data_IF_694070119890
#
_entry.id   IF_694070119890
#
_cell.length_a   1.000
_cell.length_b   1.000
_cell.length_c   1.000
_cell.angle_alpha   90.00
_cell.angle_beta   90.00
_cell.angle_gamma   90.00
#
_symmetry.space_group_name_H-M   'P 1'
#
loop_
_entity.id
_entity.type
_entity.pdbx_description
1 polymer ?
#
# COMPACT_ATOMS: atom_id res chain seq x y z
N UNK A 1 -4.61 -12.83 -0.16
CA UNK A 1 -3.70 -12.91 -0.54
C UNK A 1 -2.85 -12.37 -0.60
N UNK A 2 -1.44 -12.57 -1.94
CA UNK A 2 -0.30 -11.13 -1.65
C UNK A 2 -0.93 -10.49 -2.78
N UNK A 3 -0.53 -9.17 -2.56
CA UNK A 3 -1.34 -8.01 -3.94
C UNK A 3 0.39 -7.61 -4.38
N UNK A 4 0.70 -8.08 -5.18
CA UNK A 4 2.21 -7.76 -5.38
C UNK A 4 2.75 -7.72 -6.95
N UNK A 5 1.77 -8.22 -7.46
CA UNK A 5 1.74 -7.87 -9.22
C UNK A 5 0.78 -6.48 -9.32
N UNK A 6 1.32 -5.89 -10.78
CA UNK A 6 0.51 -5.11 -11.31
C UNK A 6 -0.83 -5.86 -11.88
N UNK A 7 -1.43 -7.35 -12.21
CA UNK A 7 -1.89 -7.54 -12.68
C UNK A 7 -3.34 -7.67 -11.49
N UNK A 8 -2.63 -8.12 -10.17
CA UNK A 8 -3.41 -8.04 -9.03
C UNK A 8 -4.25 -6.85 -9.14
N UNK A 9 -3.58 -6.00 -9.34
CA UNK A 9 -4.13 -4.21 -8.87
C UNK A 9 -5.06 -4.45 -9.80
N UNK A 10 -4.82 -4.92 -11.12
CA UNK A 10 -5.76 -3.83 -12.39
C UNK A 10 -6.70 -5.25 -12.45
N UNK A 11 -6.89 -6.34 -12.00
CA UNK A 11 -7.76 -7.19 -11.96
C UNK A 11 -8.39 -7.80 -10.53
N UNK A 12 -8.12 -6.60 -9.65
CA UNK A 12 -8.50 -6.86 -8.15
C UNK A 12 -9.54 -7.40 -7.67
N UNK A 13 -10.79 -7.11 -8.75
CA UNK A 13 -12.29 -6.94 -8.16
C UNK A 13 -11.99 -8.99 -8.44
N UNK A 14 -11.25 -8.72 -9.89
CA UNK A 14 -11.99 -10.72 -10.11
C UNK A 14 -11.20 -11.73 -8.74
N UNK A 15 -10.02 -11.22 -8.81
CA UNK A 15 -9.14 -11.92 -7.28
C UNK A 15 -10.13 -11.64 -5.69
N UNK A 16 -10.80 -10.53 -5.35
CA UNK A 16 -11.57 -10.74 -4.83
C UNK A 16 -12.96 -11.30 -4.50
N UNK A 17 -13.06 -11.72 -5.80
CA UNK A 17 -13.84 -13.19 -5.71
C UNK A 17 -14.10 -14.36 -4.88
N UNK A 18 -12.59 -14.59 -4.75
CA UNK A 18 -11.79 -15.94 -4.85
C UNK A 18 -11.23 -15.78 -3.61
N UNK A 19 -10.63 -14.40 -2.80
CA UNK A 19 -10.14 -14.26 -1.84
C UNK A 19 -10.86 -13.27 -0.72
N UNK A 20 -10.37 -13.09 0.53
CA UNK A 20 -11.12 -12.80 2.02
C UNK A 20 -10.49 -11.15 1.74
N UNK A 21 -8.89 -11.10 1.32
CA UNK A 21 -8.59 -9.87 1.43
C UNK A 21 -7.49 -9.99 0.95
N UNK A 22 -6.64 -8.54 0.99
CA UNK A 22 -4.99 -8.85 0.80
C UNK A 22 -4.03 -8.59 1.17
N UNK A 23 -2.74 -8.50 1.12
CA UNK A 23 -1.81 -8.47 1.59
C UNK A 23 -1.40 -7.82 0.61
N UNK A 24 -0.96 -6.04 0.51
CA UNK A 24 -0.18 -5.64 -0.52
C UNK A 24 1.50 -5.46 -0.23
N UNK A 25 2.16 -6.43 -1.29
CA UNK A 25 3.86 -6.47 -1.38
C UNK A 25 4.22 -5.23 -1.83
N UNK A 26 4.22 -4.18 -1.51
CA UNK A 26 4.54 -3.12 -2.16
C UNK A 26 6.06 -2.88 -2.56
N UNK A 27 7.23 -3.46 -2.28
CA UNK A 27 8.11 -3.92 -2.52
C UNK A 27 8.58 -4.37 -3.93
N UNK A 28 7.75 -5.63 -4.37
CA UNK A 28 7.83 -6.66 -5.41
C UNK A 28 6.71 -5.50 -6.54
N UNK A 29 5.28 -5.16 -5.98
CA UNK A 29 4.80 -4.01 -6.90
C UNK A 29 5.63 -2.85 -6.71
N UNK A 30 6.10 -1.93 -6.54
CA UNK A 30 7.13 -1.12 -6.99
C UNK A 30 8.27 -1.54 -8.20
N UNK A 31 8.91 -2.70 -8.04
CA UNK A 31 9.61 -3.21 -8.78
C UNK A 31 8.98 -3.60 -10.08
N UNK A 32 7.70 -3.95 -10.18
CA UNK A 32 7.21 -4.35 -11.19
C UNK A 32 7.02 -3.62 -12.01
N UNK A 33 6.09 -2.21 -11.37
CA UNK A 33 5.56 -1.25 -11.80
C UNK A 33 6.43 -0.52 -12.67
N UNK A 34 7.36 -0.29 -11.87
CA UNK A 34 8.91 0.59 -12.64
C UNK A 34 9.74 -0.06 -13.16
N UNK A 35 10.18 -1.32 -13.14
CA UNK A 35 10.71 -2.00 -14.16
C UNK A 35 12.09 -2.20 -13.71
N UNK A 36 12.20 -1.89 -12.35
CA UNK A 36 13.67 -2.11 -11.60
C UNK A 36 13.66 -2.96 -10.70
N UNK A 37 15.10 -3.67 -10.59
CA UNK A 37 15.85 -4.21 -9.90
C UNK A 37 15.99 -3.71 -8.97
N UNK A 38 15.50 -3.88 -7.49
CA UNK A 38 15.93 -3.14 -6.34
C UNK A 38 16.55 -3.59 -5.80
N UNK A 39 17.55 -4.84 -6.09
CA UNK A 39 18.86 -5.04 -6.02
C UNK A 39 19.67 -4.84 -6.83
N UNK A 40 19.62 -4.10 -7.43
CA UNK A 40 20.94 -3.59 -8.50
C UNK A 40 21.16 -2.28 -8.05
N UNK A 41 22.40 -2.01 -7.91
CA UNK A 41 23.45 -0.76 -7.27
C UNK A 41 23.21 0.17 -8.49
N UNK A 42 22.91 -0.27 -9.84
CA UNK A 42 22.65 0.54 -10.96
C UNK A 42 21.55 1.37 -10.70
N UNK A 43 20.45 0.90 -10.31
CA UNK A 43 18.76 1.25 -10.90
C UNK A 43 18.26 1.88 -9.30
N UNK A 44 18.71 0.97 -8.56
CA UNK A 44 18.40 1.80 -7.01
C UNK A 44 17.82 2.40 -6.41
N UNK A 45 18.50 3.77 -6.83
CA UNK A 45 18.35 5.01 -6.85
C UNK A 45 16.50 5.79 -7.55
N UNK A 46 16.31 4.69 -8.28
CA UNK A 46 15.06 5.06 -8.98
C UNK A 46 13.88 3.94 -8.73
N UNK A 47 14.06 3.62 -7.05
CA UNK A 47 13.51 2.83 -6.77
C UNK A 47 12.54 3.72 -5.93
N UNK A 48 11.14 3.90 -5.97
CA UNK A 48 10.28 4.56 -4.77
C UNK A 48 9.40 4.18 -4.20
N UNK A 49 8.71 3.55 -3.29
CA UNK A 49 7.19 3.52 -3.11
C UNK A 49 6.14 4.35 -3.27
N UNK A 50 6.51 5.75 -3.47
CA UNK A 50 5.96 7.39 -3.60
C UNK A 50 5.68 7.32 -4.90
N UNK A 51 6.27 6.88 -5.85
CA UNK A 51 6.31 7.13 -7.35
C UNK A 51 5.05 6.89 -7.39
N UNK A 52 4.32 8.27 -8.36
CA UNK A 52 2.65 8.00 -8.77
C UNK A 52 1.87 6.48 -9.27
N UNK A 53 2.76 6.23 -10.59
CA UNK A 53 2.46 5.23 -10.93
C UNK A 53 2.52 3.88 -9.75
N UNK A 54 3.07 3.73 -8.88
CA UNK A 54 3.18 2.82 -7.50
C UNK A 54 1.60 3.00 -6.78
N UNK A 55 1.62 4.28 -6.36
CA UNK A 55 0.79 4.87 -5.50
C UNK A 55 -0.54 4.83 -6.32
N UNK A 56 -1.02 4.94 -7.68
CA UNK A 56 -2.24 4.41 -8.22
C UNK A 56 -2.39 3.16 -8.13
N UNK A 57 -1.17 2.24 -8.55
CA UNK A 57 -1.43 0.44 -8.01
C UNK A 57 -1.93 0.25 -6.89
N UNK A 58 -1.28 0.98 -5.61
CA UNK A 58 -1.88 0.95 -4.08
C UNK A 58 -3.01 1.02 -4.02
N UNK A 59 -3.74 2.69 -4.59
CA UNK A 59 -5.17 2.76 -4.58
C UNK A 59 -6.11 2.01 -5.29
N UNK A 60 -5.69 1.38 -6.22
CA UNK A 60 -6.20 0.44 -6.90
C UNK A 60 -7.03 -0.74 -5.75
N UNK A 61 -5.89 -0.92 -5.47
CA UNK A 61 -6.16 -2.35 -4.46
C UNK A 61 -6.86 -2.59 -3.05
N UNK A 62 -6.53 -1.16 -2.52
CA UNK A 62 -7.63 -0.56 -1.44
C UNK A 62 -8.72 -0.30 -1.90
N UNK A 63 -9.12 0.52 -2.99
CA UNK A 63 -10.37 0.73 -3.13
C UNK A 63 -11.40 -0.65 -3.72
N UNK A 64 -11.03 -1.63 -4.08
CA UNK A 64 -11.56 -2.77 -4.68
C UNK A 64 -11.56 -3.33 -3.37
N UNK A 65 -10.78 -3.55 -2.45
CA UNK A 65 -10.90 -4.10 -1.34
C UNK A 65 -12.35 -3.57 -0.25
N UNK A 66 -11.87 -1.94 -0.27
CA UNK A 66 -13.02 -1.17 0.07
C UNK A 66 -14.72 -1.47 -0.35
N UNK A 67 -14.72 -1.58 -1.52
CA UNK A 67 -16.00 -1.84 -2.11
C UNK A 67 -16.59 -2.69 -2.31
N UNK A 68 -15.84 -4.29 -1.78
CA UNK A 68 -16.12 -5.18 -1.48
C UNK A 68 -15.92 -5.72 0.19
N UNK A 69 -16.19 -4.71 0.96
CA UNK A 69 -16.25 -5.13 2.35
C UNK A 69 -14.84 -6.11 2.89
N UNK A 70 -14.18 -6.01 2.37
CA UNK A 70 -13.09 -6.83 2.32
C UNK A 70 -11.35 -6.48 2.87
N UNK A 71 -10.69 -6.99 3.66
CA UNK A 71 -9.80 -6.50 4.22
C UNK A 71 -8.41 -6.16 3.52
N UNK A 72 -7.67 -5.36 3.61
CA UNK A 72 -6.43 -4.69 3.00
C UNK A 72 -5.58 -4.24 3.85
N UNK A 73 -4.20 -4.25 3.79
CA UNK A 73 -2.81 -4.55 4.45
C UNK A 73 -1.98 -4.45 3.94
N UNK A 74 -0.76 -4.05 3.86
CA UNK A 74 0.61 -3.55 3.57
C UNK A 74 1.82 -4.32 4.27
N UNK A 75 2.60 -4.93 3.59
CA UNK A 75 4.10 -5.39 4.25
C UNK A 75 5.12 -5.43 3.80
N UNK A 76 4.99 -3.98 2.97
CA UNK A 76 6.22 -3.70 2.49
C UNK A 76 7.43 -2.82 2.96
N UNK A 77 7.98 -2.17 2.97
CA UNK A 77 9.44 -1.29 4.25
C UNK A 77 8.06 0.27 3.81
N UNK A 78 7.71 0.83 2.16
CA UNK A 78 7.94 1.92 2.39
C UNK A 78 7.02 2.35 3.50
N UNK A 79 6.16 1.86 4.60
CA UNK A 79 5.49 2.78 5.70
C UNK A 79 6.55 2.94 6.55
N UNK A 80 7.50 1.65 6.98
CA UNK A 80 8.30 2.77 7.75
C UNK A 80 9.66 3.72 7.67
N UNK A 81 9.68 3.58 6.42
CA UNK A 81 11.02 4.56 5.59
C UNK A 81 9.90 5.92 5.39
N UNK A 82 8.77 5.86 5.14
CA UNK A 82 8.38 7.42 4.27
C UNK A 82 6.75 7.42 5.34
N UNK A 83 7.12 7.96 6.25
CA UNK A 83 6.02 8.55 7.51
C UNK A 83 4.93 9.29 6.27
N UNK A 84 5.00 10.28 5.18
CA UNK A 84 4.00 10.33 4.41
C UNK A 84 3.53 9.07 3.92
N UNK A 85 4.31 8.39 2.85
CA UNK A 85 3.48 7.37 2.87
C UNK A 85 2.47 6.66 3.97
N UNK A 86 2.85 6.84 4.65
CA UNK A 86 2.29 6.08 5.63
C UNK A 86 0.88 6.64 6.15
N UNK A 87 0.38 7.78 6.04
CA UNK A 87 -0.36 9.08 5.76
C UNK A 87 -1.37 8.77 4.86
N UNK A 88 -0.31 8.38 3.87
CA UNK A 88 -1.21 8.65 2.69
C UNK A 88 -2.14 7.42 2.59
N UNK A 89 -1.77 6.28 2.78
CA UNK A 89 -2.29 4.80 2.93
C UNK A 89 -3.20 4.81 4.05
N UNK A 90 -3.21 5.59 5.22
CA UNK A 90 -4.37 5.94 5.84
C UNK A 90 -5.82 6.93 5.48
N UNK A 91 -5.41 7.43 4.60
CA UNK A 91 -6.25 8.39 3.82
C UNK A 91 -6.77 7.38 3.26
N UNK A 92 -6.31 6.90 2.02
CA UNK A 92 -6.45 6.06 1.24
C UNK A 92 -7.88 4.63 2.23
N UNK A 93 -7.46 4.52 3.39
CA UNK A 93 -8.44 3.39 4.20
C UNK A 93 -8.00 2.06 4.46
N UNK A 94 -6.43 2.04 4.17
CA UNK A 94 -5.87 0.76 4.69
C UNK A 94 -6.36 0.22 6.05
N UNK A 95 -6.58 -1.02 6.15
CA UNK A 95 -6.75 -1.67 7.38
C UNK A 95 -5.55 -1.38 8.15
N UNK A 96 -4.31 -1.79 7.99
CA UNK A 96 -3.00 -2.54 8.31
C UNK A 96 -1.92 -1.85 8.11
N UNK A 97 -0.81 -1.74 8.65
CA UNK A 97 0.59 -1.38 7.90
C UNK A 97 1.54 -1.93 8.72
N UNK A 98 2.25 -2.61 8.38
CA UNK A 98 3.36 -3.57 8.77
C UNK A 98 4.23 -2.61 8.95
N UNK A 99 5.13 -2.80 10.23
CA UNK A 99 6.11 -1.22 10.36
C UNK A 99 7.13 -2.41 11.06
N UNK A 100 8.30 -2.03 10.71
CA UNK A 100 9.57 -2.15 11.20
C UNK A 100 9.51 -1.96 12.95
N UNK A 101 9.80 -2.91 13.97
CA UNK A 101 9.62 -2.66 15.16
C UNK A 101 10.31 -1.38 15.70
N UNK A 102 11.16 -1.17 15.13
CA UNK A 102 11.76 0.48 15.47
C UNK A 102 11.07 1.67 15.30
N UNK A 103 10.31 1.38 14.40
CA UNK A 103 9.47 2.80 13.80
C UNK A 103 8.03 2.22 14.26
N UNK A 104 7.71 1.78 14.82
CA UNK A 104 5.93 1.53 15.24
C UNK A 104 5.81 2.84 15.87
N UNK A 105 6.16 3.04 17.20
CA UNK A 105 5.37 4.06 18.26
C UNK A 105 6.07 5.93 17.54
N UNK A 106 7.23 5.72 16.54
CA UNK A 106 6.82 7.00 15.61
C UNK A 106 6.00 7.14 14.52
N UNK A 107 5.63 6.06 13.90
CA UNK A 107 4.48 6.42 12.80
C UNK A 107 3.10 5.92 13.65
N UNK A 108 2.86 5.44 14.64
CA UNK A 108 1.53 5.32 15.14
C UNK A 108 1.48 6.54 15.48
N UNK A 109 1.97 7.67 16.57
CA UNK A 109 2.51 9.15 16.97
C UNK A 109 1.42 9.95 15.65
N UNK A 110 2.85 9.53 15.03
CA UNK A 110 2.41 11.07 13.42
C UNK A 110 1.31 10.65 12.79
N UNK A 111 0.89 9.32 12.88
CA UNK A 111 -0.99 9.06 12.32
C UNK A 111 -1.97 9.59 13.30
N UNK A 112 -1.43 9.55 14.41
CA UNK A 112 -2.44 10.02 15.28
C UNK A 112 -2.78 11.39 15.36
N UNK A 113 -1.75 12.42 14.87
CA UNK A 113 -1.77 13.49 14.99
C UNK A 113 -2.48 13.97 13.77
N UNK A 114 -2.55 13.30 12.85
CA UNK A 114 -3.30 13.36 11.65
C UNK A 114 -4.81 13.81 11.68
N UNK A 115 -5.44 14.44 11.43
CA UNK A 115 -7.34 14.91 11.60
C UNK A 115 -7.90 13.94 11.23
N UNK A 116 -8.63 13.07 11.57
CA UNK A 116 -8.92 11.94 11.14
C UNK A 116 -10.09 12.45 10.01
N UNK A 117 -9.59 12.10 8.41
CA UNK A 117 -10.52 12.57 7.39
C UNK A 117 -11.65 11.67 7.43
N UNK A 118 -13.07 12.19 7.74
CA UNK A 118 -13.76 11.76 8.01
C UNK A 118 -14.22 10.76 6.75
N UNK A 119 -14.78 9.30 7.19
CA UNK A 119 -15.19 8.42 6.69
C UNK A 119 -16.32 9.00 4.95
N UNK A 120 -15.70 9.37 3.85
CA UNK A 120 -16.60 9.33 3.29
C UNK A 120 -17.19 8.24 3.24
N UNK A 121 -18.88 8.43 3.91
CA UNK A 121 -19.91 7.19 3.56
C UNK A 121 -19.69 7.16 1.59
N UNK A 122 -19.32 6.09 1.26
CA UNK A 122 -19.87 5.87 -0.17
C UNK A 122 -21.21 5.73 -0.47
N UNK A 123 -21.94 6.10 -0.64
CA UNK A 123 -23.13 5.78 -1.17
C UNK A 123 -22.97 4.79 -2.17
#
# INVERSE_FOLDING_TARGET
>A
MMCELPSNALLAEEFLELFDGFSIGSNDMTQLALGLDRDSGLVAEGFDERDPAVKAMLAMAIRACRKHGKYVGICGQGPSDHPDLARWLMEQGIDSMSLNPDTVVSTWTALAETPATKKSAAA
#
